data_IF_435246518533
#
_entry.id   IF_435246518533
#
_cell.length_a   1.000
_cell.length_b   1.000
_cell.length_c   1.000
_cell.angle_alpha   90.00
_cell.angle_beta   90.00
_cell.angle_gamma   90.00
#
_symmetry.space_group_name_H-M   'P 1'
#
loop_
_entity.id
_entity.type
_entity.pdbx_description
1 polymer ?
#
# COMPACT_ATOMS: atom_id res chain seq x y z
N UNK A 1 -18.19 -3.06 -1.09
CA UNK A 1 -18.43 -1.95 0.67
C UNK A 1 -20.06 -1.02 0.37
N UNK A 2 -20.47 -0.60 1.61
CA UNK A 2 -21.58 0.53 1.29
C UNK A 2 -20.56 1.79 1.00
N UNK A 3 -21.69 2.80 0.55
CA UNK A 3 -20.90 4.03 0.47
C UNK A 3 -20.12 5.06 1.18
N UNK A 4 -20.51 5.40 2.25
CA UNK A 4 -19.93 5.90 3.69
C UNK A 4 -18.37 5.12 3.69
N UNK A 5 -18.30 3.86 3.64
CA UNK A 5 -17.11 3.39 3.91
C UNK A 5 -16.29 3.16 2.88
N UNK A 6 -16.58 3.54 1.16
CA UNK A 6 -15.95 3.74 0.21
C UNK A 6 -15.55 5.62 0.02
N UNK A 7 -16.12 6.33 0.68
CA UNK A 7 -15.76 7.66 0.61
C UNK A 7 -14.70 7.51 1.86
N UNK A 8 -15.00 6.78 3.11
CA UNK A 8 -13.63 7.29 3.82
C UNK A 8 -12.49 6.52 3.42
N UNK A 9 -12.37 5.67 2.81
CA UNK A 9 -11.57 4.57 1.90
C UNK A 9 -10.88 5.66 1.29
N UNK A 10 -11.33 6.08 0.22
CA UNK A 10 -11.10 7.20 -0.54
C UNK A 10 -10.33 8.05 -0.24
N UNK A 11 -10.72 8.72 0.62
CA UNK A 11 -9.88 9.96 1.71
C UNK A 11 -8.54 9.63 2.01
N UNK A 12 -8.57 7.87 2.79
CA UNK A 12 -7.63 7.68 3.18
C UNK A 12 -6.68 7.33 2.33
N UNK A 13 -6.92 6.77 1.13
CA UNK A 13 -5.86 6.47 0.09
C UNK A 13 -5.37 7.68 -0.54
N UNK A 14 -6.45 8.79 -0.52
CA UNK A 14 -6.00 9.95 -0.99
C UNK A 14 -4.84 10.50 -0.35
N UNK A 15 -5.13 10.41 0.82
CA UNK A 15 -4.00 11.31 1.79
C UNK A 15 -2.97 11.07 1.62
N UNK A 16 -3.07 9.32 2.13
CA UNK A 16 -1.61 8.08 2.06
C UNK A 16 -0.74 8.97 0.53
N UNK A 17 -1.46 8.91 -0.38
CA UNK A 17 -0.70 9.05 -1.67
C UNK A 17 -0.22 10.86 -1.49
N UNK A 18 -0.79 11.85 -1.08
CA UNK A 18 -0.46 13.11 -1.03
C UNK A 18 0.85 13.05 -0.11
N UNK A 19 0.79 12.15 0.98
CA UNK A 19 1.69 12.27 1.95
C UNK A 19 3.43 11.66 0.85
N UNK A 20 3.03 10.45 0.27
CA UNK A 20 4.07 9.49 -0.46
C UNK A 20 4.76 11.29 -1.62
N UNK A 21 3.84 11.76 -2.05
CA UNK A 21 4.13 13.08 -3.03
C UNK A 21 5.01 13.40 -2.56
N UNK A 22 4.81 14.37 -1.14
CA UNK A 22 5.37 14.91 -0.59
C UNK A 22 6.96 14.94 0.28
N UNK A 23 6.69 13.39 0.65
CA UNK A 23 8.37 12.88 0.75
C UNK A 23 8.90 12.39 -0.50
N UNK A 24 8.48 12.12 -1.65
CA UNK A 24 9.03 12.03 -2.70
C UNK A 24 9.78 13.45 -3.47
N UNK A 25 9.14 14.80 -2.97
CA UNK A 25 9.61 16.37 -3.60
C UNK A 25 10.51 16.48 -2.57
N UNK A 26 10.56 15.76 -0.93
CA UNK A 26 11.47 16.23 -0.24
C UNK A 26 12.78 15.62 -0.48
N UNK A 27 12.54 13.94 -0.69
CA UNK A 27 13.92 13.11 -0.83
C UNK A 27 14.40 13.01 -1.92
N UNK A 28 13.79 12.92 -2.70
CA UNK A 28 13.81 12.26 -4.38
C UNK A 28 13.35 10.76 -4.74
N UNK A 29 13.42 9.98 -3.34
CA UNK A 29 13.13 8.85 -3.00
C UNK A 29 12.02 8.11 -3.64
N UNK A 30 11.88 7.16 -4.44
CA UNK A 30 10.34 6.37 -4.65
C UNK A 30 9.62 5.88 -2.76
N UNK A 31 8.60 6.22 -3.00
CA UNK A 31 7.49 5.57 -2.01
C UNK A 31 6.61 5.12 -2.27
N UNK A 32 6.06 3.68 -1.67
CA UNK A 32 4.81 3.12 -2.14
C UNK A 32 4.00 3.06 -0.80
N UNK A 33 2.42 3.29 -1.00
CA UNK A 33 1.88 3.55 -0.28
C UNK A 33 1.24 1.55 -0.49
N UNK A 34 1.37 0.95 1.00
CA UNK A 34 1.36 -0.39 0.98
C UNK A 34 0.18 -0.78 2.44
N UNK A 35 -0.63 -1.89 2.20
CA UNK A 35 -1.19 -1.82 3.55
C UNK A 35 -0.59 -2.18 5.03
N UNK A 36 -0.87 -1.68 6.36
CA UNK A 36 -0.15 -1.69 7.07
C UNK A 36 -0.48 -3.74 7.67
N UNK A 37 0.57 -4.45 8.40
CA UNK A 37 0.01 -5.45 8.95
C UNK A 37 -0.52 -5.51 10.63
N UNK A 38 -1.13 -4.18 10.87
CA UNK A 38 -1.75 -4.61 12.62
C UNK A 38 -2.83 -3.60 12.76
N UNK A 39 -3.18 -2.55 11.94
CA UNK A 39 -4.73 -2.53 12.09
C UNK A 39 -5.56 -2.76 10.67
N UNK A 40 -6.67 -3.14 10.60
CA UNK A 40 -7.68 -2.95 9.19
C UNK A 40 -7.78 -2.13 8.55
N UNK A 41 -7.11 -1.90 7.27
CA UNK A 41 -7.42 -0.77 6.47
C UNK A 41 -6.26 0.49 6.51
N UNK A 42 -5.18 0.22 7.13
CA UNK A 42 -4.33 1.17 7.53
C UNK A 42 -3.39 1.22 6.55
N UNK A 43 -2.80 2.28 6.06
CA UNK A 43 -1.52 2.63 5.38
C UNK A 43 -0.39 2.42 5.82
N UNK A 44 0.48 2.40 5.27
CA UNK A 44 1.94 2.92 5.28
C UNK A 44 2.90 3.34 4.44
N UNK A 45 3.30 4.42 4.28
CA UNK A 45 4.25 4.76 3.26
C UNK A 45 5.48 4.56 3.33
N UNK A 46 6.55 3.67 2.56
CA UNK A 46 7.33 2.67 2.76
C UNK A 46 8.44 3.19 1.61
N UNK A 47 9.60 2.92 1.81
CA UNK A 47 10.53 3.50 0.63
C UNK A 47 11.11 1.90 1.07
N UNK A 48 12.78 1.89 -0.20
CA UNK A 48 13.49 0.64 -0.06
C UNK A 48 14.58 0.46 1.37
N UNK A 49 14.95 1.61 1.30
CA UNK A 49 15.89 1.70 2.63
C UNK A 49 15.35 1.60 3.55
N UNK A 50 14.09 2.10 4.37
CA UNK A 50 13.61 1.15 5.45
C UNK A 50 12.79 -0.18 5.29
N UNK A 51 12.67 -0.55 3.55
CA UNK A 51 12.13 -1.84 3.38
C UNK A 51 13.31 -2.97 3.82
N UNK A 52 14.67 -2.53 3.81
CA UNK A 52 15.75 -3.06 3.50
C UNK A 52 15.95 -3.53 4.85
N UNK A 53 15.83 -2.33 5.90
CA UNK A 53 15.74 -2.13 7.07
C UNK A 53 14.82 -2.80 8.20
N UNK A 54 13.93 -2.84 7.80
CA UNK A 54 12.75 -3.53 8.32
C UNK A 54 13.13 -5.61 7.98
N UNK A 55 13.29 -5.63 6.76
CA UNK A 55 13.33 -7.03 6.44
C UNK A 55 15.03 -7.47 7.30
N UNK A 56 15.73 -6.49 7.49
CA UNK A 56 16.95 -7.10 8.38
C UNK A 56 16.76 -7.03 9.35
N UNK A 57 15.75 -6.75 9.93
CA UNK A 57 15.41 -6.38 11.69
C UNK A 57 14.41 -7.39 11.67
N UNK A 58 14.16 -8.50 11.04
CA UNK A 58 12.95 -9.84 11.07
C UNK A 58 11.48 -8.92 11.06
N UNK A 59 11.16 -8.03 10.19
CA UNK A 59 10.01 -7.20 10.70
C UNK A 59 8.95 -7.69 9.18
N UNK A 60 9.70 -8.00 8.22
CA UNK A 60 9.43 -9.09 6.89
C UNK A 60 10.22 -9.88 6.41
N UNK A 61 9.59 -10.60 6.09
CA UNK A 61 10.10 -11.87 5.34
C UNK A 61 11.46 -11.83 4.57
N UNK A 62 13.09 -12.65 4.72
CA UNK A 62 13.55 -12.43 4.27
C UNK A 62 13.49 -13.05 2.46
N UNK A 63 12.00 -13.64 2.11
CA UNK A 63 12.08 -14.17 0.52
C UNK A 63 10.88 -12.99 -0.12
N UNK A 64 10.71 -11.42 0.80
CA UNK A 64 10.18 -10.47 0.14
C UNK A 64 11.34 -9.55 -0.57
N UNK A 65 10.85 -9.05 -1.91
CA UNK A 65 11.91 -8.60 -3.08
C UNK A 65 11.31 -6.61 -3.25
N UNK A 66 12.02 -5.82 -3.56
CA UNK A 66 11.58 -4.81 -3.73
C UNK A 66 10.55 -4.99 -4.89
N UNK A 67 10.55 -6.14 -5.75
CA UNK A 67 9.77 -6.20 -6.77
C UNK A 67 7.72 -6.25 -6.31
N UNK A 68 8.06 -7.16 -5.18
CA UNK A 68 6.77 -7.23 -4.60
C UNK A 68 6.01 -5.92 -3.88
N UNK A 69 6.90 -5.40 -3.48
CA UNK A 69 6.21 -3.76 -3.26
C UNK A 69 5.91 -3.37 -4.35
N UNK A 70 6.30 -3.17 -5.04
CA UNK A 70 5.94 -2.60 -6.66
C UNK A 70 4.21 -3.53 -6.88
N UNK A 71 4.17 -4.67 -7.04
CA UNK A 71 3.23 -5.55 -7.31
C UNK A 71 1.94 -5.17 -6.41
N UNK A 72 2.53 -5.10 -5.34
CA UNK A 72 1.57 -5.33 -4.25
C UNK A 72 1.10 -3.65 -3.32
N UNK A 73 1.69 -2.69 -3.83
CA UNK A 73 1.31 -1.24 -3.25
C UNK A 73 0.24 -0.78 -3.84
N UNK A 74 -0.73 0.15 -3.10
CA UNK A 74 -1.68 0.99 -4.13
C UNK A 74 -1.67 1.87 -4.70
N UNK A 75 -0.54 2.46 -4.72
CA UNK A 75 0.10 3.59 -5.12
C UNK A 75 1.81 3.81 -4.90
N UNK A 76 2.65 4.09 -6.29
CA UNK A 76 3.90 4.42 -5.95
C UNK A 76 4.13 5.82 -6.71
N UNK A 77 5.22 6.69 -5.91
CA UNK A 77 5.63 7.78 -6.90
C UNK A 77 6.56 7.30 -7.79
N UNK A 78 7.07 8.14 -8.82
CA UNK A 78 8.22 8.19 -9.75
C UNK A 78 9.39 7.38 -8.84
N UNK A 79 10.42 7.07 -9.68
CA UNK A 79 11.92 7.34 -9.39
C UNK A 79 12.16 9.13 -9.11
N UNK A 80 13.56 9.25 -8.44
CA UNK A 80 14.26 10.75 -8.29
C UNK A 80 14.63 11.25 -9.73
N UNK A 81 14.61 10.35 -10.98
CA UNK A 81 15.07 10.85 -11.87
C UNK A 81 13.83 11.28 -13.00
N UNK A 82 12.64 10.90 -12.35
CA UNK A 82 11.15 11.45 -12.71
C UNK A 82 10.16 9.75 -13.80
N UNK A 83 11.24 8.63 -13.76
CA UNK A 83 11.40 7.45 -14.59
C UNK A 83 10.13 6.53 -13.95
N UNK A 84 9.21 6.03 -14.51
CA UNK A 84 8.37 4.87 -14.14
C UNK A 84 7.34 5.69 -13.28
N UNK A 85 6.76 6.66 -13.99
CA UNK A 85 5.54 6.81 -13.65
C UNK A 85 4.19 6.29 -13.68
N UNK A 86 3.41 6.13 -12.90
CA UNK A 86 2.00 5.06 -12.89
C UNK A 86 1.50 5.91 -14.21
N UNK A 87 0.87 4.79 -15.15
CA UNK A 87 0.32 5.43 -16.02
C UNK A 87 -1.42 5.32 -15.27
N UNK A 88 -2.57 6.44 -15.89
CA UNK A 88 -3.63 6.71 -14.98
C UNK A 88 -4.73 5.19 -14.82
N UNK A 89 -4.34 4.44 -15.93
CA UNK A 89 -5.11 3.50 -16.26
C UNK A 89 -4.65 2.02 -14.92
N UNK A 90 -3.28 2.66 -14.64
CA UNK A 90 -2.79 1.32 -13.51
C UNK A 90 -3.15 1.96 -12.02
N UNK A 91 -2.87 3.28 -12.24
CA UNK A 91 -3.67 4.32 -10.76
C UNK A 91 -4.68 3.86 -10.47
N UNK A 92 -5.60 3.45 -11.17
CA UNK A 92 -6.97 3.04 -11.47
C UNK A 92 -7.05 1.99 -10.86
N UNK A 93 -6.56 0.70 -11.83
CA UNK A 93 -6.04 -0.60 -11.49
C UNK A 93 -5.84 -1.09 -9.71
N UNK A 94 -5.12 -0.41 -9.31
CA UNK A 94 -4.61 0.01 -8.27
C UNK A 94 -5.63 0.34 -6.99
N UNK A 95 -6.42 1.24 -7.02
CA UNK A 95 -7.34 1.54 -6.81
C UNK A 95 -8.13 0.76 -6.62
N UNK A 96 -8.73 -0.20 -7.50
CA UNK A 96 -9.47 -1.02 -7.32
C UNK A 96 -9.23 -2.46 -6.38
N UNK A 97 -7.74 -2.57 -6.87
CA UNK A 97 -7.05 -3.37 -5.93
C UNK A 97 -7.29 -2.86 -4.29
N UNK A 98 -7.35 -2.13 -3.77
CA UNK A 98 -7.22 -1.64 -2.34
C UNK A 98 -8.60 -1.81 -1.84
N UNK A 99 -9.45 -1.21 -2.76
CA UNK A 99 -11.27 -1.54 -2.45
C UNK A 99 -11.38 -2.97 -2.21
N UNK A 100 -10.66 -4.09 -3.42
CA UNK A 100 -10.95 -5.30 -3.19
C UNK A 100 -10.38 -5.69 -1.66
N UNK A 101 -9.00 -5.02 -1.39
CA UNK A 101 -8.43 -5.44 -0.08
C UNK A 101 -9.06 -5.61 0.91
N UNK A 102 -9.73 -4.07 1.13
CA UNK A 102 -10.84 -3.99 2.27
C UNK A 102 -11.79 -4.52 2.05
N UNK A 103 -12.81 -4.64 1.16
CA UNK A 103 -14.10 -5.48 1.34
C UNK A 103 -13.25 -7.16 1.68
N UNK A 104 -11.94 -7.53 1.58
CA UNK A 104 -11.81 -8.99 2.38
C UNK A 104 -11.98 -8.84 3.64
N UNK A 105 -11.58 -7.77 4.33
CA UNK A 105 -11.76 -7.47 5.77
C UNK A 105 -13.65 -7.47 6.45
N UNK A 106 -14.29 -7.62 5.22
CA UNK A 106 -16.24 -7.34 5.63
C UNK A 106 -16.00 -8.91 5.70
N UNK A 107 -15.97 -9.80 4.21
CA UNK A 107 -16.47 -11.21 4.61
C UNK A 107 -15.94 -12.15 5.57
N UNK A 108 -14.91 -11.65 6.19
CA UNK A 108 -14.18 -12.37 7.28
C UNK A 108 -15.49 -12.71 8.13
N UNK A 109 -16.17 -11.97 8.69
CA UNK A 109 -17.33 -12.47 9.54
C UNK A 109 -18.44 -13.32 9.52
N UNK A 110 -18.37 -13.95 8.45
CA UNK A 110 -19.29 -15.27 8.03
C UNK A 110 -18.74 -16.29 8.20
N UNK A 111 -17.26 -16.71 7.64
CA UNK A 111 -16.50 -17.65 8.45
C UNK A 111 -15.59 -17.65 9.14
N UNK A 112 -16.04 -18.34 10.53
CA UNK A 112 -15.43 -18.24 11.76
C UNK A 112 -14.49 -19.81 11.64
N UNK A 113 -13.69 -20.12 10.72
CA UNK A 113 -12.76 -20.94 10.71
C UNK A 113 -11.06 -19.85 10.83
N UNK A 114 -10.54 -19.83 11.97
CA UNK A 114 -9.41 -19.55 12.03
C UNK A 114 -8.47 -20.43 11.46
N UNK A 115 -7.65 -19.55 10.62
CA UNK A 115 -6.68 -19.64 9.92
C UNK A 115 -5.43 -20.10 11.33
N UNK A 116 -5.32 -21.42 11.95
CA UNK A 116 -4.03 -21.45 12.73
C UNK A 116 -2.60 -21.25 11.87
N UNK A 117 -1.65 -20.43 11.91
CA UNK A 117 -0.68 -21.01 11.69
C UNK A 117 0.29 -21.74 12.75
#
# INVERSE_FOLDING_TARGET
MNIFRKIRASLRLREAVRQADEKHKETGERYYVMPAGGKKGQLIIMDRKNFRKLKQKGYINHNTFVGDLERECFYCTTYGNGSAMLPSAVIALKRKQYFSWLDSFSNTKENGKVRKH
#
